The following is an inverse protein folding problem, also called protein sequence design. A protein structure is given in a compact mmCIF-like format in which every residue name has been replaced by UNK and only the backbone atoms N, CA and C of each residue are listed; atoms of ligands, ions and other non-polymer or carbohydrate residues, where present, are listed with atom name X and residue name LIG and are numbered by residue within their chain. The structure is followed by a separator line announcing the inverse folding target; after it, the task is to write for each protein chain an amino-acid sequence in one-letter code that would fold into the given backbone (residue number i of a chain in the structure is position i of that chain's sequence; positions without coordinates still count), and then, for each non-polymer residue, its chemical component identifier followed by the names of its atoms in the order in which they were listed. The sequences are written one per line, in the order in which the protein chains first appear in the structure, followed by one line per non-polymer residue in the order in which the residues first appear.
data_IF_394484868723
#
_entry.id   IF_394484868723
#
_cell.length_a   1.000
_cell.length_b   1.000
_cell.length_c   1.000
_cell.angle_alpha   90.00
_cell.angle_beta   90.00
_cell.angle_gamma   90.00
#
_symmetry.space_group_name_H-M   'P 1'
#
loop_
_entity.id
_entity.type
_entity.pdbx_description
1 polymer ?
#
# COMPACT_ATOMS: atom_id res chain seq x y z
N UNK A 1 -49.21 -8.69 -21.90
CA UNK A 1 -47.86 -9.35 -22.31
C UNK A 1 -47.41 -7.95 -22.73
N UNK A 2 -46.38 -7.25 -22.01
CA UNK A 2 -45.21 -5.86 -21.95
C UNK A 2 -43.87 -6.66 -22.40
N UNK A 3 -43.55 -6.67 -23.47
CA UNK A 3 -42.17 -7.03 -24.00
C UNK A 3 -41.17 -5.74 -22.92
N UNK A 4 -40.52 -6.46 -21.93
CA UNK A 4 -39.55 -5.56 -21.27
C UNK A 4 -38.14 -5.51 -21.96
N UNK A 5 -37.94 -4.66 -23.32
CA UNK A 5 -36.68 -4.33 -23.87
C UNK A 5 -35.35 -4.24 -22.86
N UNK A 6 -34.48 -5.23 -22.66
CA UNK A 6 -33.31 -5.28 -22.12
C UNK A 6 -32.53 -4.11 -22.83
N UNK A 7 -32.78 -3.00 -22.93
CA UNK A 7 -31.92 -1.32 -23.54
C UNK A 7 -30.99 -1.48 -22.56
N UNK A 8 -29.42 -2.14 -22.60
CA UNK A 8 -28.43 -1.82 -22.47
C UNK A 8 -27.98 -0.54 -22.30
N UNK A 9 -27.51 -0.49 -21.49
CA UNK A 9 -27.14 1.03 -20.74
C UNK A 9 -26.37 1.56 -21.69
N UNK A 10 -25.99 2.80 -22.37
CA UNK A 10 -24.98 3.04 -23.27
C UNK A 10 -24.04 3.63 -22.26
N UNK A 11 -23.87 4.20 -20.94
CA UNK A 11 -22.85 4.58 -20.10
C UNK A 11 -22.11 3.55 -19.59
N UNK A 12 -22.76 2.41 -19.57
CA UNK A 12 -22.12 1.49 -18.93
C UNK A 12 -21.04 0.82 -19.86
N UNK A 13 -21.17 1.31 -21.30
CA UNK A 13 -20.39 0.51 -22.51
C UNK A 13 -18.80 1.71 -22.33
N UNK A 14 -19.36 2.94 -21.91
CA UNK A 14 -18.18 3.78 -21.67
C UNK A 14 -17.48 3.80 -20.74
N UNK A 15 -17.97 3.29 -19.58
CA UNK A 15 -17.64 3.08 -18.27
C UNK A 15 -16.89 1.38 -18.26
N UNK A 16 -17.22 0.76 -19.17
CA UNK A 16 -16.30 -1.10 -19.30
C UNK A 16 -15.01 -0.34 -20.28
N UNK A 17 -15.45 0.17 -20.88
CA UNK A 17 -13.80 1.16 -21.98
C UNK A 17 -13.30 1.33 -21.04
N UNK A 18 -13.18 2.37 -19.95
CA UNK A 18 -12.23 2.86 -19.23
C UNK A 18 -12.05 1.90 -18.18
N UNK A 19 -12.88 1.54 -17.37
CA UNK A 19 -12.27 0.41 -16.47
C UNK A 19 -11.04 -0.48 -17.07
N UNK A 20 -11.46 -0.90 -18.57
CA UNK A 20 -10.25 -1.78 -19.47
C UNK A 20 -8.82 -1.22 -19.77
N UNK A 21 -9.26 0.04 -19.87
CA UNK A 21 -7.88 1.08 -19.50
C UNK A 21 -7.18 0.65 -18.58
N UNK A 22 -7.97 1.47 -17.55
CA UNK A 22 -7.12 1.75 -16.20
C UNK A 22 -6.65 0.10 -15.97
N UNK A 23 -7.70 -0.53 -16.13
CA UNK A 23 -6.79 -2.23 -15.85
C UNK A 23 -5.62 -2.66 -16.64
N UNK A 24 -5.00 -2.06 -17.71
CA UNK A 24 -4.46 -2.41 -18.70
C UNK A 24 -3.15 -1.87 -18.25
N UNK A 25 -3.45 -0.36 -17.48
CA UNK A 25 -2.33 0.44 -17.66
C UNK A 25 -1.62 0.08 -16.12
N UNK A 26 -2.68 -0.47 -15.03
CA UNK A 26 -2.20 -1.19 -13.96
C UNK A 26 -1.26 -2.13 -14.27
N UNK A 27 -1.50 -3.50 -15.16
CA UNK A 27 -1.07 -4.52 -15.26
C UNK A 27 0.54 -4.11 -15.77
N UNK A 28 0.16 -2.66 -16.92
CA UNK A 28 1.77 -2.81 -17.60
C UNK A 28 2.35 -1.90 -16.65
N UNK A 29 2.05 -0.90 -15.27
CA UNK A 29 2.95 -0.12 -14.31
C UNK A 29 3.35 -1.26 -13.26
N UNK A 30 3.21 -2.59 -12.81
CA UNK A 30 4.04 -2.97 -11.82
C UNK A 30 4.44 -4.34 -12.53
N UNK A 31 5.48 -4.61 -11.16
CA UNK A 31 6.41 -5.40 -11.63
C UNK A 31 6.15 -6.89 -11.81
N UNK A 32 6.45 -8.03 -12.27
CA UNK A 32 6.03 -9.11 -12.95
C UNK A 32 5.49 -10.07 -11.60
N UNK A 33 6.16 -9.85 -10.29
CA UNK A 33 5.75 -11.05 -9.51
C UNK A 33 4.33 -9.62 -8.84
N UNK A 34 4.29 -8.92 -8.80
CA UNK A 34 2.43 -8.32 -8.48
C UNK A 34 1.86 -8.42 -9.41
N UNK A 35 2.43 -8.67 -10.87
CA UNK A 35 1.31 -8.83 -11.99
C UNK A 35 0.60 -10.24 -11.72
N UNK A 36 1.93 -11.39 -11.71
CA UNK A 36 0.97 -12.56 -11.09
C UNK A 36 -0.21 -12.56 -10.40
N UNK A 37 -0.64 -11.64 -9.21
CA UNK A 37 -1.05 -11.59 -7.97
C UNK A 37 -2.41 -10.74 -9.13
N UNK A 38 -2.42 -10.39 -10.13
CA UNK A 38 -3.58 -9.50 -10.21
C UNK A 38 -3.88 -9.95 -11.71
N UNK A 39 -3.47 -10.53 -12.68
CA UNK A 39 -3.37 -11.24 -13.85
C UNK A 39 -4.86 -11.69 -14.01
N UNK A 40 -5.51 -12.31 -12.89
CA UNK A 40 -6.99 -12.96 -13.07
C UNK A 40 -8.23 -11.58 -12.89
N UNK A 41 -7.77 -10.57 -12.19
CA UNK A 41 -8.62 -9.55 -12.20
C UNK A 41 -9.43 -8.78 -13.32
N UNK A 42 -10.62 -8.94 -13.43
CA UNK A 42 -11.49 -8.81 -14.58
C UNK A 42 -11.92 -7.20 -14.64
N UNK A 43 -11.48 -6.50 -13.64
CA UNK A 43 -11.99 -5.08 -13.72
C UNK A 43 -10.84 -4.74 -13.26
N UNK A 44 -10.16 -3.34 -13.22
CA UNK A 44 -9.65 -2.20 -12.77
C UNK A 44 -9.70 -2.00 -11.49
N UNK A 45 -10.89 -2.31 -10.77
CA UNK A 45 -11.57 -2.30 -9.05
C UNK A 45 -11.02 -3.28 -8.23
N UNK A 46 -11.46 -4.35 -8.94
CA UNK A 46 -10.84 -5.72 -8.41
C UNK A 46 -9.44 -5.74 -8.49
N UNK A 47 -8.48 -5.17 -9.36
CA UNK A 47 -6.89 -5.66 -9.73
C UNK A 47 -6.70 -4.55 -8.02
N UNK A 48 -7.01 -3.41 -8.07
CA UNK A 48 -6.17 -2.42 -6.88
C UNK A 48 -7.39 -2.92 -5.68
N UNK A 49 -8.46 -3.41 -5.61
CA UNK A 49 -8.42 -4.18 -4.02
C UNK A 49 -7.62 -5.33 -3.79
N UNK A 50 -7.10 -5.75 -4.73
CA UNK A 50 -6.23 -6.98 -4.51
C UNK A 50 -4.47 -5.84 -4.30
N UNK A 51 -4.73 -5.67 -5.06
CA UNK A 51 -3.03 -4.68 -4.43
C UNK A 51 -3.09 -4.18 -3.30
N UNK A 52 -4.32 -3.50 -2.77
CA UNK A 52 -4.62 -2.77 -1.42
C UNK A 52 -4.41 -3.70 -0.12
N UNK A 53 -5.36 -5.11 -0.85
CA UNK A 53 -5.07 -6.00 0.60
C UNK A 53 -3.62 -6.21 0.41
N UNK A 54 -2.86 -6.49 -0.41
CA UNK A 54 -1.67 -7.20 -0.61
C UNK A 54 -0.47 -6.31 0.49
N UNK A 55 -0.58 -4.97 -0.45
CA UNK A 55 0.21 -3.59 0.32
C UNK A 55 -0.25 -2.80 1.17
N UNK A 56 -1.56 -2.59 1.83
CA UNK A 56 -2.19 -1.69 1.96
C UNK A 56 -2.64 -2.36 3.33
N UNK A 57 -2.54 -3.40 4.01
CA UNK A 57 -2.63 -3.96 4.81
C UNK A 57 -0.46 -3.90 5.55
N UNK A 58 -0.51 -3.16 6.63
CA UNK A 58 0.37 -3.35 7.74
C UNK A 58 -0.31 -4.35 8.06
N UNK A 59 0.27 -5.69 7.94
CA UNK A 59 0.07 -6.76 9.12
C UNK A 59 0.24 -6.29 10.20
N UNK A 60 -0.56 -6.72 11.27
CA UNK A 60 0.05 -6.77 12.80
C UNK A 60 1.52 -7.26 13.34
N UNK A 61 1.51 -8.26 12.37
CA UNK A 61 3.18 -8.69 11.94
C UNK A 61 4.52 -7.90 11.88
N UNK A 62 3.71 -6.62 9.96
CA UNK A 62 4.58 -5.70 9.92
C UNK A 62 4.86 -4.67 11.01
N UNK A 63 3.41 -4.22 11.43
CA UNK A 63 3.79 -3.17 13.01
C UNK A 63 4.39 -3.71 13.93
N UNK A 64 4.70 -4.85 13.90
CA UNK A 64 5.40 -5.34 15.15
C UNK A 64 7.14 -5.29 14.77
N UNK A 65 7.23 -5.80 13.58
CA UNK A 65 8.43 -5.98 13.63
C UNK A 65 9.28 -4.53 13.42
N UNK A 66 8.04 -3.16 12.73
CA UNK A 66 8.74 -2.06 12.81
C UNK A 66 9.19 -1.31 13.71
N UNK A 67 8.12 -1.69 15.40
CA UNK A 67 7.87 -0.99 16.52
C UNK A 67 9.24 -1.66 17.06
N UNK A 68 9.79 -2.70 16.58
CA UNK A 68 10.92 -3.66 16.78
C UNK A 68 11.98 -3.29 16.65
N UNK A 69 12.29 -2.95 15.17
CA UNK A 69 12.91 -2.00 13.91
C UNK A 69 13.98 -0.91 14.98
N UNK A 70 12.88 -0.02 15.13
CA UNK A 70 12.57 1.26 16.07
C UNK A 70 13.24 0.89 17.43
N UNK A 71 12.87 0.39 17.99
CA UNK A 71 13.10 0.29 19.61
C UNK A 71 14.67 -0.57 19.76
N UNK A 72 14.86 -0.95 18.67
CA UNK A 72 16.28 -1.83 18.60
C UNK A 72 17.40 -1.01 17.36
N UNK A 73 17.16 0.15 16.86
CA UNK A 73 17.63 0.80 15.45
C UNK A 73 19.13 1.08 16.67
N UNK A 74 20.61 1.01 16.21
CA UNK A 74 21.16 1.50 16.94
C UNK A 74 22.12 2.32 15.48
N UNK A 75 22.75 3.31 15.83
CA UNK A 75 23.82 4.04 14.96
C UNK A 75 24.67 2.92 14.08
N UNK A 76 25.33 2.45 14.52
CA UNK A 76 26.50 1.38 14.16
C UNK A 76 27.06 1.93 13.19
N UNK A 77 27.79 1.86 12.27
CA UNK A 77 28.51 2.35 11.20
C UNK A 77 27.72 3.42 10.26
N UNK A 78 26.20 3.68 10.50
CA UNK A 78 25.44 4.41 9.61
C UNK A 78 26.16 6.14 10.29
N UNK A 79 26.28 7.40 9.69
CA UNK A 79 26.44 8.25 9.73
C UNK A 79 25.18 9.03 10.81
N UNK A 80 25.39 10.35 11.07
CA UNK A 80 24.14 10.90 12.29
C UNK A 80 23.02 10.74 11.30
N UNK A 81 23.37 12.09 9.76
CA UNK A 81 22.40 11.95 9.08
C UNK A 81 21.64 11.06 8.91
N UNK A 82 21.99 9.74 8.39
CA UNK A 82 21.43 8.61 7.71
C UNK A 82 20.66 7.80 8.97
N UNK A 83 21.16 8.41 10.25
CA UNK A 83 20.60 7.23 11.49
C UNK A 83 19.05 8.08 11.78
N UNK A 84 19.42 9.07 11.58
CA UNK A 84 18.15 10.04 12.00
C UNK A 84 16.81 10.24 10.88
N UNK A 85 17.31 9.88 9.92
CA UNK A 85 16.55 9.70 8.79
C UNK A 85 16.25 8.00 8.41
N UNK A 86 16.78 7.03 9.04
CA UNK A 86 16.17 6.00 9.26
C UNK A 86 14.80 5.88 10.43
N UNK A 87 15.47 6.54 11.37
CA UNK A 87 14.44 6.53 12.55
C UNK A 87 13.20 7.25 12.50
N UNK A 88 13.20 8.36 11.71
CA UNK A 88 12.04 9.49 11.01
C UNK A 88 11.76 8.83 10.16
N UNK A 89 11.86 8.23 9.03
CA UNK A 89 11.41 6.70 7.81
C UNK A 89 10.60 6.03 8.72
N UNK A 90 10.85 5.29 9.73
CA UNK A 90 10.03 4.34 11.01
C UNK A 90 9.21 4.60 11.74
N UNK A 91 9.21 6.33 12.08
CA UNK A 91 8.29 6.73 12.84
C UNK A 91 7.06 7.35 11.87
N UNK A 92 7.31 7.79 11.00
CA UNK A 92 6.97 8.15 9.58
C UNK A 92 5.85 6.73 9.49
N UNK A 93 6.68 6.14 9.18
CA UNK A 93 5.67 4.77 8.39
C UNK A 93 4.68 4.12 9.56
N UNK A 94 5.11 3.99 11.02
CA UNK A 94 4.31 3.64 12.14
C UNK A 94 2.48 4.75 12.11
N UNK A 95 2.98 6.04 12.24
CA UNK A 95 2.37 6.91 12.03
C UNK A 95 1.10 6.53 10.68
N UNK A 96 1.71 6.34 9.22
CA UNK A 96 0.85 6.06 8.72
C UNK A 96 0.08 5.08 8.67
N UNK A 97 0.55 4.03 9.56
CA UNK A 97 -0.49 2.80 9.69
C UNK A 97 -1.18 3.12 11.28
N UNK A 98 -1.35 4.24 11.53
CA UNK A 98 -2.16 4.60 12.27
C UNK A 98 -1.92 4.69 14.09
N UNK A 99 -0.39 4.33 13.81
CA UNK A 99 0.51 3.49 15.28
C UNK A 99 1.53 4.93 15.81
N UNK A 100 0.74 6.01 16.53
CA UNK A 100 1.71 7.66 16.85
C UNK A 100 2.29 6.84 17.69
N UNK A 101 3.80 7.15 16.97
CA UNK A 101 5.33 7.15 18.52
C UNK A 101 5.40 8.26 19.33
N UNK A 102 5.64 7.99 20.87
CA UNK A 102 5.66 9.82 21.30
C UNK A 102 7.06 9.92 20.75
N UNK A 103 7.16 11.16 21.36
CA UNK A 103 8.42 12.29 21.07
C UNK A 103 9.15 11.96 22.15
N UNK A 104 8.88 10.82 22.94
CA UNK A 104 9.73 11.22 24.17
C UNK A 104 10.48 9.33 23.95
N UNK A 105 9.42 8.71 23.62
CA UNK A 105 10.42 6.93 22.96
C UNK A 105 11.15 7.53 21.58
N UNK A 106 11.18 8.61 21.03
CA UNK A 106 11.99 8.77 19.85
C UNK A 106 13.15 9.57 20.83
N UNK A 107 13.01 10.35 21.44
CA UNK A 107 14.34 10.84 22.15
C UNK A 107 15.51 9.73 22.49
N UNK A 108 14.44 8.98 23.43
CA UNK A 108 15.28 7.82 24.69
C UNK A 108 16.09 6.86 22.87
N UNK A 109 15.47 6.16 22.21
CA UNK A 109 15.70 5.90 20.83
C UNK A 109 17.36 6.69 20.59
N UNK A 110 16.66 7.92 19.72
CA UNK A 110 17.72 8.51 19.12
C UNK A 110 19.06 8.10 19.99
N UNK A 111 19.04 8.41 21.12
CA UNK A 111 20.18 8.28 22.59
C UNK A 111 21.06 6.68 22.57
N UNK A 112 19.93 5.87 22.22
CA UNK A 112 21.28 4.47 22.50
C UNK A 112 22.06 4.64 20.80
#
# INVERSE_FOLDING_TARGET
MKDGKNEVNPDFAIWKKSDRLALSWIKATVSEPVLRQIVSSKSAHEAWKTLKKSFGSQSPLRIMLLRKELHFIQKGNMDMHTYLERIKFLADTLAAAGIDTDDSDLVQITMN
#
